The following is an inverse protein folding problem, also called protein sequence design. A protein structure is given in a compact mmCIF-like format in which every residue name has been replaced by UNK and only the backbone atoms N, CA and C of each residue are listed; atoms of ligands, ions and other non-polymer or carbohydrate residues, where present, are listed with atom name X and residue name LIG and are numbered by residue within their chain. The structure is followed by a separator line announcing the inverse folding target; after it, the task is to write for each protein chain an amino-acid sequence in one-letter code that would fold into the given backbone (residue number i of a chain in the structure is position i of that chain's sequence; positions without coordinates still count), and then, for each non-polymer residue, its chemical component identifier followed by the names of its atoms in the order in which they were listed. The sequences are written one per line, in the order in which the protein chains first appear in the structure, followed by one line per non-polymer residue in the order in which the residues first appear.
data_IF_306565145319
#
_entry.id   IF_306565145319
#
_cell.length_a   1.000
_cell.length_b   1.000
_cell.length_c   1.000
_cell.angle_alpha   90.00
_cell.angle_beta   90.00
_cell.angle_gamma   90.00
#
_symmetry.space_group_name_H-M   'P 1'
#
loop_
_entity.id
_entity.type
_entity.pdbx_description
1 polymer ?
#
# COMPACT_ATOMS: atom_id res chain seq x y z
N UNK A 1 3.71 -11.48 7.60
CA UNK A 1 3.95 -12.27 8.65
C UNK A 1 5.27 -13.15 8.65
N UNK A 2 5.60 -13.84 9.44
CA UNK A 2 6.81 -14.98 8.86
C UNK A 2 6.23 -16.20 8.58
N UNK A 3 6.59 -17.43 7.59
CA UNK A 3 5.75 -18.38 7.48
C UNK A 3 5.71 -19.10 8.77
N UNK A 4 6.71 -19.48 9.84
CA UNK A 4 6.72 -19.96 10.73
C UNK A 4 5.64 -20.27 11.71
N UNK A 5 5.49 -18.65 11.94
CA UNK A 5 4.00 -18.15 12.33
C UNK A 5 2.38 -18.34 11.81
N UNK A 6 2.70 -17.76 10.72
CA UNK A 6 1.27 -18.48 9.58
C UNK A 6 1.35 -19.59 9.65
N UNK A 7 1.60 -20.68 9.34
CA UNK A 7 1.80 -21.73 9.76
C UNK A 7 1.22 -22.51 10.44
N UNK A 8 1.48 -22.23 11.21
CA UNK A 8 0.79 -22.38 12.55
C UNK A 8 -0.44 -21.34 13.60
N UNK A 9 -0.64 -20.52 12.07
CA UNK A 9 -1.95 -19.64 12.99
C UNK A 9 -2.75 -20.62 13.30
N UNK A 10 -3.71 -19.96 14.22
CA UNK A 10 -4.84 -20.51 15.36
C UNK A 10 -5.96 -20.81 14.13
N UNK A 11 -6.94 -21.50 13.82
CA UNK A 11 -8.29 -21.84 13.39
C UNK A 11 -8.80 -20.28 14.23
N UNK A 12 -8.90 -20.20 14.90
CA UNK A 12 -9.42 -18.62 15.52
C UNK A 12 -8.75 -17.63 15.81
N UNK A 13 -8.32 -17.24 15.12
CA UNK A 13 -6.96 -16.50 14.92
C UNK A 13 -7.94 -14.71 14.36
N UNK A 14 -8.99 -14.81 14.10
CA UNK A 14 -9.60 -13.57 14.18
C UNK A 14 -10.26 -12.75 15.48
N UNK A 15 -9.40 -11.34 15.88
CA UNK A 15 -10.21 -10.54 17.16
C UNK A 15 -10.60 -9.35 16.23
N UNK A 16 -12.19 -8.96 17.03
CA UNK A 16 -13.01 -7.90 16.51
C UNK A 16 -12.21 -6.81 17.75
N UNK A 17 -11.79 -5.82 17.08
CA UNK A 17 -11.60 -4.71 18.41
C UNK A 17 -12.73 -3.34 18.51
N UNK A 18 -13.31 -3.62 17.53
CA UNK A 18 -14.81 -2.73 17.97
C UNK A 18 -15.05 -1.82 16.71
N UNK A 19 -15.23 -0.39 16.65
CA UNK A 19 -15.99 -0.12 15.62
C UNK A 19 -15.34 1.23 15.71
N UNK A 20 -14.46 2.02 14.80
CA UNK A 20 -13.89 3.18 14.30
C UNK A 20 -14.45 4.67 14.70
N UNK A 21 -14.23 5.26 14.46
CA UNK A 21 -15.16 7.06 14.29
C UNK A 21 -15.93 7.09 13.54
N UNK A 22 -15.85 6.52 12.81
CA UNK A 22 -17.04 6.50 11.67
C UNK A 22 -17.80 5.89 11.59
N UNK A 23 -17.46 4.36 12.17
CA UNK A 23 -18.61 3.46 12.48
C UNK A 23 -17.95 1.80 12.09
N UNK A 24 -17.08 2.25 10.92
CA UNK A 24 -16.56 1.02 10.24
C UNK A 24 -15.82 0.10 11.40
N UNK A 25 -16.24 -1.35 11.45
CA UNK A 25 -15.93 -2.61 12.30
C UNK A 25 -13.77 -2.48 11.69
N UNK A 26 -13.56 -2.46 13.19
CA UNK A 26 -12.17 -2.65 13.18
C UNK A 26 -11.83 -4.40 13.50
N UNK A 27 -11.01 -4.83 12.61
CA UNK A 27 -10.59 -6.31 12.61
C UNK A 27 -9.05 -6.87 13.19
N UNK A 28 -8.46 -7.50 13.74
CA UNK A 28 -7.08 -8.24 13.63
C UNK A 28 -7.12 -9.68 13.70
N UNK A 29 -5.51 -9.82 13.31
CA UNK A 29 -5.48 -11.08 13.24
C UNK A 29 -4.10 -11.33 14.82
N UNK A 30 -4.78 -12.55 15.03
CA UNK A 30 -4.10 -13.12 16.52
C UNK A 30 -3.22 -13.97 16.41
N UNK A 31 -1.83 -14.29 16.33
CA UNK A 31 -0.79 -15.07 16.31
C UNK A 31 0.75 -15.32 17.01
N UNK A 32 0.80 -16.09 17.10
CA UNK A 32 2.78 -16.62 17.87
C UNK A 32 3.44 -16.35 17.10
N UNK A 33 4.36 -14.91 17.46
CA UNK A 33 5.97 -14.71 16.96
C UNK A 33 6.82 -15.50 17.86
N UNK A 34 7.18 -16.94 17.40
CA UNK A 34 8.38 -17.81 17.55
C UNK A 34 9.41 -16.85 18.31
N UNK A 35 9.89 -16.06 17.11
CA UNK A 35 11.34 -14.80 17.21
C UNK A 35 10.94 -14.01 18.60
N UNK A 36 9.83 -13.94 18.61
CA UNK A 36 9.13 -12.76 19.37
C UNK A 36 9.41 -13.35 21.09
N UNK A 37 9.14 -14.94 20.88
CA UNK A 37 8.04 -15.69 21.95
C UNK A 37 7.13 -14.95 22.84
N UNK A 38 6.20 -14.71 21.82
CA UNK A 38 4.80 -14.01 22.39
C UNK A 38 3.63 -14.05 21.17
N UNK A 39 2.58 -13.87 21.64
CA UNK A 39 1.54 -13.16 21.11
C UNK A 39 1.10 -12.00 20.25
N UNK A 40 0.85 -11.96 18.73
CA UNK A 40 1.18 -10.57 18.76
C UNK A 40 -0.23 -10.04 17.74
N UNK A 41 -0.63 -9.08 17.43
CA UNK A 41 -1.69 -8.59 16.76
C UNK A 41 -1.47 -7.74 15.62
N UNK A 42 -1.92 -8.02 14.68
CA UNK A 42 -1.63 -7.32 13.29
C UNK A 42 -3.40 -6.79 12.67
N UNK A 43 -3.46 -5.30 12.43
CA UNK A 43 -4.80 -5.25 12.05
C UNK A 43 -5.00 -5.58 10.43
N UNK A 44 -6.13 -5.84 10.43
CA UNK A 44 -6.92 -6.47 9.35
C UNK A 44 -7.57 -5.68 8.49
N UNK A 45 -8.01 -5.88 6.96
CA UNK A 45 -8.99 -4.98 6.17
C UNK A 45 -10.42 -5.91 6.13
N UNK A 46 -11.54 -5.66 5.96
CA UNK A 46 -12.58 -6.46 6.53
C UNK A 46 -12.36 -7.14 5.17
N UNK A 47 -11.77 -7.16 4.06
CA UNK A 47 -11.86 -8.19 2.76
C UNK A 47 -11.01 -9.04 3.33
N UNK A 48 -10.08 -9.09 3.82
CA UNK A 48 -8.84 -9.89 4.37
C UNK A 48 -9.40 -10.55 5.66
N UNK A 49 -10.66 -10.05 6.60
CA UNK A 49 -11.52 -11.01 7.65
C UNK A 49 -12.39 -11.72 6.80
N UNK A 50 -12.95 -11.52 5.65
CA UNK A 50 -13.93 -12.19 4.63
C UNK A 50 -13.33 -13.61 3.87
N UNK A 51 -11.93 -13.08 3.51
CA UNK A 51 -11.20 -14.38 3.36
C UNK A 51 -10.82 -15.16 4.38
N UNK A 52 -10.74 -14.59 5.60
CA UNK A 52 -10.16 -15.95 6.46
C UNK A 52 -11.25 -16.38 6.71
N UNK A 53 -12.52 -15.81 7.12
CA UNK A 53 -13.88 -17.12 7.16
C UNK A 53 -13.73 -18.03 6.69
N UNK A 54 -14.08 -17.61 4.91
CA UNK A 54 -14.34 -18.64 4.02
C UNK A 54 -12.89 -19.67 4.14
N UNK A 55 -11.64 -19.58 4.45
CA UNK A 55 -10.85 -20.27 5.04
C UNK A 55 -11.35 -21.47 6.34
N UNK A 56 -11.72 -20.90 7.38
CA UNK A 56 -12.39 -21.32 8.20
C UNK A 56 -13.68 -22.18 7.99
N UNK A 57 -14.64 -21.74 7.21
CA UNK A 57 -15.46 -22.56 6.65
C UNK A 57 -15.06 -23.63 5.97
N UNK A 58 -14.24 -23.56 4.81
CA UNK A 58 -13.26 -24.80 4.20
C UNK A 58 -12.75 -25.60 5.10
N UNK A 59 -11.85 -25.62 6.17
CA UNK A 59 -11.65 -26.49 7.02
C UNK A 59 -12.35 -27.20 7.79
N UNK A 60 -13.29 -26.47 8.27
CA UNK A 60 -14.56 -27.26 9.17
C UNK A 60 -15.52 -28.06 8.59
N UNK A 61 -15.07 -27.80 7.25
CA UNK A 61 -16.34 -28.49 6.21
C UNK A 61 -15.15 -30.23 6.48
N UNK A 62 -14.00 -29.92 6.25
CA UNK A 62 -13.41 -31.21 5.95
C UNK A 62 -12.52 -31.66 7.13
N UNK A 63 -12.20 -31.05 7.91
CA UNK A 63 -11.73 -31.58 9.41
C UNK A 63 -12.79 -31.43 10.58
N UNK A 64 -13.89 -31.00 10.18
CA UNK A 64 -14.52 -30.39 11.96
C UNK A 64 -14.09 -29.52 12.48
N UNK A 65 -14.88 -29.00 13.58
CA UNK A 65 -14.26 -27.75 14.43
C UNK A 65 -13.33 -28.07 15.44
N UNK A 66 -12.79 -29.29 15.69
CA UNK A 66 -11.62 -29.85 16.52
C UNK A 66 -10.34 -29.58 16.12
N UNK A 67 -10.34 -28.77 14.30
CA UNK A 67 -9.04 -28.11 14.33
C UNK A 67 -8.29 -27.24 14.78
N UNK A 68 -7.15 -27.20 15.11
CA UNK A 68 -6.48 -26.51 15.55
C UNK A 68 -5.98 -25.20 14.94
N UNK A 69 -5.45 -25.33 13.50
CA UNK A 69 -4.90 -24.72 12.85
C UNK A 69 -5.66 -23.81 11.21
N UNK A 70 -5.54 -22.44 10.82
CA UNK A 70 -6.22 -21.88 9.89
C UNK A 70 -5.99 -22.41 8.84
N UNK A 71 -4.38 -23.07 8.57
CA UNK A 71 -3.96 -23.46 7.48
C UNK A 71 -3.83 -24.98 7.38
N UNK A 72 -4.35 -26.21 6.93
CA UNK A 72 -3.62 -27.52 7.40
C UNK A 72 -2.34 -27.73 5.76
N UNK A 73 -1.84 -29.26 6.21
CA UNK A 73 -1.20 -29.96 5.08
C UNK A 73 -2.17 -30.49 4.39
N UNK A 74 -1.28 -30.67 3.02
CA UNK A 74 -2.54 -31.61 2.29
C UNK A 74 -2.13 -33.08 2.39
N UNK A 75 -3.88 -33.93 2.24
CA UNK A 75 -3.64 -35.06 2.28
C UNK A 75 -2.33 -36.06 1.64
N UNK A 76 -2.10 -37.37 2.20
CA UNK A 76 -1.08 -37.80 1.42
C UNK A 76 -1.97 -38.71 0.10
N UNK A 77 -1.35 -38.90 -0.74
CA UNK A 77 -2.08 -39.69 -1.71
C UNK A 77 -2.76 -38.68 -2.36
N UNK A 78 -3.11 -37.64 -1.82
CA UNK A 78 -4.08 -36.90 -2.72
C UNK A 78 -3.71 -35.70 -4.22
N UNK A 79 -2.48 -36.67 -4.91
CA UNK A 79 -1.88 -35.78 -6.20
C UNK A 79 -2.97 -34.95 -7.22
N UNK A 80 -4.48 -35.29 -6.98
CA UNK A 80 -5.45 -34.72 -7.63
C UNK A 80 -5.38 -33.16 -7.70
N UNK A 81 -6.20 -32.38 -8.78
CA UNK A 81 -6.43 -30.93 -8.29
C UNK A 81 -6.91 -30.78 -7.23
N UNK A 82 -7.91 -31.10 -6.69
CA UNK A 82 -8.64 -30.65 -5.48
C UNK A 82 -7.35 -30.80 -4.06
N UNK A 83 -7.45 -29.83 -3.75
CA UNK A 83 -6.83 -29.75 -2.30
C UNK A 83 -7.97 -30.17 -1.04
N UNK A 84 -7.40 -31.30 -0.25
CA UNK A 84 -7.69 -31.89 0.59
C UNK A 84 -7.11 -31.74 1.90
N UNK A 85 -7.57 -31.16 2.95
CA UNK A 85 -6.96 -30.81 3.97
C UNK A 85 -6.67 -31.73 4.51
N UNK A 86 -5.71 -31.98 5.81
CA UNK A 86 -5.33 -32.91 6.94
C UNK A 86 -5.32 -32.11 8.03
N UNK A 87 -6.76 -33.00 8.59
CA UNK A 87 -6.79 -32.11 10.23
C UNK A 87 -5.58 -32.07 11.06
N UNK A 88 -5.46 -31.18 12.19
CA UNK A 88 -4.35 -31.22 13.06
C UNK A 88 -2.36 -31.16 12.15
N UNK A 89 -2.68 -31.09 10.74
CA UNK A 89 -1.08 -30.90 10.15
C UNK A 89 -0.42 -29.53 9.67
N UNK A 90 -0.09 -29.09 10.09
CA UNK A 90 0.78 -27.83 9.41
C UNK A 90 1.49 -28.37 8.27
N UNK A 91 1.87 -27.73 7.26
CA UNK A 91 2.02 -27.64 5.96
C UNK A 91 3.35 -27.32 6.36
N UNK A 92 4.57 -28.25 5.27
CA UNK A 92 5.99 -27.75 5.63
C UNK A 92 6.63 -26.35 4.66
N UNK A 93 6.96 -25.51 5.06
CA UNK A 93 7.43 -24.27 4.48
C UNK A 93 7.80 -24.77 2.66
N UNK A 94 8.66 -26.04 2.35
CA UNK A 94 8.86 -26.20 0.90
C UNK A 94 7.84 -26.17 0.49
N UNK A 95 6.60 -27.09 1.04
CA UNK A 95 5.57 -27.65 -0.05
C UNK A 95 4.84 -26.05 -0.17
N UNK A 96 4.87 -25.50 1.22
CA UNK A 96 4.04 -23.87 0.59
C UNK A 96 5.13 -23.19 -0.66
N UNK A 97 6.24 -23.03 -0.60
CA UNK A 97 7.10 -22.69 -1.10
C UNK A 97 6.68 -23.07 -2.82
N UNK A 98 6.56 -24.56 -3.17
CA UNK A 98 6.14 -25.13 -4.21
C UNK A 98 5.03 -24.95 -4.69
N UNK A 99 3.64 -24.74 -3.97
CA UNK A 99 2.63 -24.61 -4.25
C UNK A 99 2.90 -23.30 -4.70
N UNK A 100 3.18 -22.33 -3.95
CA UNK A 100 3.48 -20.82 -4.92
C UNK A 100 3.86 -21.00 -6.05
N UNK A 101 5.69 -21.08 -6.30
CA UNK A 101 5.78 -21.41 -7.89
C UNK A 101 4.97 -22.33 -8.66
N UNK A 102 4.49 -23.36 -8.14
CA UNK A 102 3.21 -23.98 -9.07
C UNK A 102 2.19 -23.04 -9.58
N UNK A 103 2.08 -22.46 -8.63
CA UNK A 103 0.90 -20.79 -9.28
C UNK A 103 1.76 -20.37 -10.23
N UNK A 104 2.51 -19.58 -9.41
CA UNK A 104 3.32 -19.11 -10.44
C UNK A 104 3.48 -19.34 -11.96
N UNK A 105 4.27 -20.62 -12.36
CA UNK A 105 4.05 -21.51 -13.52
C UNK A 105 2.56 -21.06 -14.16
N UNK A 106 1.31 -21.42 -13.19
CA UNK A 106 0.40 -21.44 -14.31
C UNK A 106 -0.36 -20.46 -14.70
N UNK A 107 0.03 -19.25 -13.83
CA UNK A 107 -0.56 -18.02 -13.75
C UNK A 107 0.28 -16.92 -14.73
N UNK A 108 1.68 -17.44 -14.80
CA UNK A 108 2.65 -17.03 -15.98
C UNK A 108 3.21 -16.04 -15.03
N UNK A 109 2.96 -15.66 -14.14
CA UNK A 109 3.90 -14.26 -12.75
C UNK A 109 5.34 -14.79 -13.54
N UNK A 110 5.62 -13.39 -14.21
CA UNK A 110 7.18 -13.03 -14.59
C UNK A 110 7.44 -11.68 -13.91
N UNK A 111 9.40 -11.64 -14.21
CA UNK A 111 9.68 -10.22 -13.81
C UNK A 111 9.66 -9.38 -14.67
N UNK A 112 10.23 -8.19 -14.74
CA UNK A 112 10.19 -6.99 -15.54
C UNK A 112 11.53 -7.94 -16.80
N UNK A 113 11.87 -8.55 -16.80
CA UNK A 113 12.50 -9.25 -17.90
C UNK A 113 11.50 -10.37 -18.89
N UNK A 114 10.78 -10.64 -18.48
CA UNK A 114 10.24 -11.88 -18.94
C UNK A 114 10.21 -13.15 -18.10
N UNK A 115 11.19 -13.27 -17.44
CA UNK A 115 11.58 -14.65 -16.64
C UNK A 115 10.37 -15.10 -15.53
N UNK A 116 10.24 -16.25 -15.46
CA UNK A 116 9.12 -16.79 -14.57
C UNK A 116 9.80 -16.52 -13.07
N UNK A 117 8.83 -15.85 -12.63
CA UNK A 117 8.89 -15.28 -10.76
C UNK A 117 9.29 -16.60 -9.83
N UNK A 118 10.34 -16.43 -9.15
CA UNK A 118 10.27 -17.29 -8.51
C UNK A 118 10.34 -17.07 -7.00
N UNK A 119 9.02 -17.63 -6.16
CA UNK A 119 8.71 -17.10 -4.60
C UNK A 119 9.60 -18.05 -3.80
N UNK A 120 10.63 -16.70 -2.63
CA UNK A 120 10.64 -17.22 -1.89
C UNK A 120 9.79 -16.81 -0.10
N UNK A 121 10.18 -17.54 1.36
CA UNK A 121 9.41 -17.29 1.98
C UNK A 121 8.57 -15.85 2.29
N UNK A 122 10.07 -15.09 2.08
CA UNK A 122 10.10 -13.78 3.17
C UNK A 122 9.97 -12.79 1.96
N UNK A 123 9.63 -12.96 0.54
CA UNK A 123 9.57 -11.99 0.09
C UNK A 123 8.08 -10.96 0.06
N UNK A 124 7.49 -11.38 0.38
CA UNK A 124 6.02 -11.29 0.80
C UNK A 124 6.29 -9.73 1.74
N UNK A 125 6.97 -10.44 2.99
CA UNK A 125 7.62 -9.38 3.90
C UNK A 125 8.60 -8.62 3.82
N UNK A 126 9.06 -8.57 2.62
CA UNK A 126 9.86 -7.65 2.01
C UNK A 126 9.10 -6.73 1.45
N UNK A 127 8.38 -6.83 0.39
CA UNK A 127 7.52 -6.24 -0.36
C UNK A 127 6.35 -5.05 0.68
N UNK A 128 5.79 -5.58 1.59
CA UNK A 128 5.68 -5.25 2.22
C UNK A 128 5.90 -3.80 3.40
N UNK A 129 7.16 -4.36 3.67
CA UNK A 129 8.32 -3.44 4.17
C UNK A 129 9.02 -1.98 3.40
N UNK A 130 9.05 -2.63 2.27
CA UNK A 130 9.31 -1.84 0.93
C UNK A 130 8.19 -0.54 0.88
N UNK A 131 6.84 -1.33 0.96
CA UNK A 131 5.83 -0.33 0.38
C UNK A 131 5.80 0.42 1.75
N UNK A 132 5.37 0.20 2.67
CA UNK A 132 5.36 0.89 4.15
C UNK A 132 6.35 2.33 3.78
N UNK A 133 7.78 1.54 3.83
CA UNK A 133 8.75 2.88 3.98
C UNK A 133 8.26 3.53 2.69
N UNK A 134 8.39 3.28 1.69
CA UNK A 134 8.14 4.22 0.43
C UNK A 134 6.46 5.10 0.50
N UNK A 135 6.15 4.67 1.61
CA UNK A 135 4.81 5.30 1.52
C UNK A 135 4.99 6.19 3.19
N UNK A 136 6.30 6.38 3.38
CA UNK A 136 6.50 7.07 4.69
C UNK A 136 6.28 6.89 6.11
N UNK A 137 5.45 5.43 5.93
CA UNK A 137 5.20 4.67 7.32
C UNK A 137 6.46 5.28 8.19
N UNK A 138 6.60 5.49 9.56
CA UNK A 138 7.41 5.68 10.54
C UNK A 138 8.26 4.11 10.87
N UNK A 139 9.38 4.43 10.61
CA UNK A 139 9.88 3.29 10.86
C UNK A 139 9.98 2.83 12.07
N UNK A 140 9.27 3.39 13.11
CA UNK A 140 9.35 2.19 14.39
C UNK A 140 8.00 1.57 14.66
N UNK A 141 6.71 2.30 13.69
CA UNK A 141 5.53 1.28 13.15
C UNK A 141 6.16 0.35 12.26
N UNK A 142 6.56 0.64 11.34
CA UNK A 142 7.29 -0.36 10.23
C UNK A 142 7.66 -2.02 11.27
N UNK A 143 8.79 -1.62 12.02
CA UNK A 143 9.57 -2.09 13.14
C UNK A 143 8.23 -3.48 14.02
N UNK A 144 7.21 -2.48 14.25
CA UNK A 144 6.25 -3.15 15.16
C UNK A 144 5.63 -3.67 14.29
N UNK A 145 5.19 -3.57 13.23
CA UNK A 145 3.98 -4.54 12.27
C UNK A 145 4.76 -5.76 12.12
N UNK A 146 6.45 -5.46 11.10
CA UNK A 146 6.87 -6.50 10.74
C UNK A 146 7.56 -7.82 12.06
N UNK A 147 7.99 -7.34 13.66
CA UNK A 147 8.37 -7.44 14.66
C UNK A 147 9.62 -7.33 14.01
N UNK A 148 10.64 -6.27 13.88
CA UNK A 148 12.09 -6.26 14.13
C UNK A 148 12.25 -5.85 15.36
N UNK A 149 13.27 -6.84 16.40
CA UNK A 149 14.18 -6.42 17.38
C UNK A 149 14.97 -5.67 17.45
N UNK A 150 15.43 -4.83 16.31
CA UNK A 150 16.32 -3.74 16.08
C UNK A 150 16.23 -2.87 14.96
N UNK A 151 16.46 -1.82 15.14
CA UNK A 151 16.19 -0.54 14.05
C UNK A 151 17.01 -1.23 12.65
N UNK A 152 18.28 -2.01 12.70
CA UNK A 152 19.20 -2.39 11.64
C UNK A 152 18.26 -3.18 10.74
N UNK A 153 17.65 -3.87 10.96
CA UNK A 153 16.87 -4.89 10.21
C UNK A 153 15.99 -3.87 9.43
N UNK A 154 15.60 -2.75 9.67
CA UNK A 154 14.47 -2.07 8.76
C UNK A 154 14.98 -0.78 8.34
N UNK A 155 16.55 -0.75 8.19
CA UNK A 155 17.32 0.39 8.08
C UNK A 155 17.63 -0.28 6.40
N UNK A 156 17.93 -1.24 6.24
CA UNK A 156 17.30 -1.66 4.61
C UNK A 156 16.16 -1.15 4.13
N UNK A 157 15.42 -0.90 4.50
CA UNK A 157 13.67 -0.20 3.84
C UNK A 157 14.16 1.67 3.26
N UNK A 158 14.61 1.87 4.69
CA UNK A 158 15.19 3.50 4.44
C UNK A 158 16.29 3.15 3.55
N UNK A 159 17.40 2.68 3.02
CA UNK A 159 18.37 2.91 1.40
C UNK A 159 17.17 2.99 0.54
N UNK A 160 16.35 2.18 0.51
CA UNK A 160 15.42 1.36 -0.57
C UNK A 160 14.53 3.01 -0.68
N UNK A 161 13.97 3.66 -0.13
CA UNK A 161 13.25 5.46 0.54
C UNK A 161 14.38 6.24 -0.23
N UNK A 162 15.55 6.29 0.53
CA UNK A 162 16.23 6.85 -0.43
C UNK A 162 16.80 7.30 -1.93
N UNK A 163 16.58 5.86 -2.35
CA UNK A 163 16.78 5.60 -3.62
C UNK A 163 15.73 5.54 -4.74
N UNK A 164 14.86 5.01 -4.51
CA UNK A 164 13.28 5.45 -4.73
C UNK A 164 12.70 6.57 -5.16
N UNK A 165 13.28 7.90 -3.52
CA UNK A 165 13.11 9.00 -3.51
C UNK A 165 14.24 9.91 -4.40
N UNK A 166 15.41 9.42 -4.75
CA UNK A 166 16.64 9.63 -6.02
C UNK A 166 15.42 9.58 -7.53
N UNK A 167 15.12 8.38 -7.43
CA UNK A 167 14.67 8.01 -8.64
C UNK A 167 13.18 8.93 -9.67
N UNK A 168 12.34 9.15 -8.42
CA UNK A 168 11.36 9.95 -8.41
C UNK A 168 11.64 11.19 -8.52
N UNK A 169 12.23 11.58 -7.91
CA UNK A 169 13.40 13.06 -8.19
C UNK A 169 13.69 13.40 -9.38
N UNK A 170 14.68 12.32 -9.89
CA UNK A 170 14.80 12.43 -11.33
C UNK A 170 14.47 12.36 -12.38
N UNK A 171 13.02 11.92 -11.94
CA UNK A 171 11.63 12.17 -12.98
C UNK A 171 11.16 13.27 -13.24
N UNK A 172 11.02 13.92 -11.48
CA UNK A 172 10.69 15.17 -11.42
C UNK A 172 11.70 16.55 -12.03
N UNK A 173 12.61 16.24 -12.01
CA UNK A 173 13.43 17.09 -12.40
C UNK A 173 13.46 16.92 -14.08
N UNK A 174 13.49 16.17 -14.41
CA UNK A 174 12.98 15.77 -16.31
C UNK A 174 11.93 15.68 -16.92
N UNK A 175 10.64 16.22 -15.60
CA UNK A 175 9.64 16.10 -16.20
C UNK A 175 9.04 17.59 -16.30
N UNK A 176 8.43 18.31 -16.74
CA UNK A 176 7.82 19.84 -17.07
C UNK A 176 6.30 19.51 -15.91
N UNK A 177 6.87 19.82 -14.72
CA UNK A 177 5.70 19.93 -13.68
C UNK A 177 5.23 21.10 -13.56
N UNK A 178 3.83 20.51 -13.36
CA UNK A 178 2.80 22.19 -13.25
C UNK A 178 2.18 22.53 -11.78
N UNK A 179 1.60 23.30 -11.71
CA UNK A 179 0.59 23.76 -10.45
C UNK A 179 -1.20 23.39 -10.54
N UNK A 180 -1.66 23.84 -9.50
CA UNK A 180 -3.20 23.43 -9.18
C UNK A 180 -3.35 24.72 -10.56
N UNK A 181 -2.86 25.41 -10.90
CA UNK A 181 -3.63 26.61 -11.90
C UNK A 181 -3.02 26.07 -13.03
N UNK A 182 -2.52 25.33 -13.34
CA UNK A 182 -2.11 24.84 -14.96
C UNK A 182 -0.31 25.55 -15.26
N UNK A 183 0.40 25.90 -14.66
CA UNK A 183 1.26 26.99 -14.89
C UNK A 183 2.40 25.61 -14.82
N UNK A 184 3.73 25.66 -15.39
CA UNK A 184 4.97 25.33 -15.83
C UNK A 184 5.67 25.86 -14.67
N UNK A 185 6.02 24.69 -13.86
CA UNK A 185 6.75 24.99 -12.69
C UNK A 185 8.10 24.56 -12.44
N UNK A 186 9.34 24.99 -13.09
CA UNK A 186 10.65 24.69 -13.60
C UNK A 186 11.16 24.94 -11.92
N UNK A 187 11.41 23.88 -11.50
CA UNK A 187 11.73 23.64 -9.41
C UNK A 187 13.47 24.76 -9.96
N UNK A 188 13.95 25.65 -9.97
CA UNK A 188 15.37 26.30 -9.38
C UNK A 188 15.95 25.81 -8.25
N UNK A 189 15.79 24.63 -8.68
CA UNK A 189 16.98 24.31 -6.91
C UNK A 189 18.62 24.50 -7.52
N UNK A 190 19.05 25.83 -6.66
CA UNK A 190 20.59 26.20 -6.64
C UNK A 190 21.63 25.23 -5.57
N UNK A 191 21.71 24.00 -6.12
CA UNK A 191 22.48 23.29 -5.30
C UNK A 191 23.03 21.77 -6.19
N UNK A 192 24.17 21.11 -5.75
CA UNK A 192 24.64 20.03 -6.34
C UNK A 192 23.60 18.70 -5.74
N UNK A 193 23.07 18.50 -6.92
CA UNK A 193 22.22 16.78 -6.93
C UNK A 193 22.52 15.80 -6.23
N UNK A 194 24.14 15.39 -6.03
CA UNK A 194 24.77 14.73 -5.26
C UNK A 194 24.43 14.86 -3.22
N UNK A 195 24.43 16.17 -3.03
CA UNK A 195 24.32 16.35 -1.27
C UNK A 195 22.98 16.29 -1.26
N UNK A 196 22.65 14.76 -0.51
CA UNK A 196 21.51 14.57 -0.05
C UNK A 196 21.06 15.11 1.30
N UNK A 197 22.21 15.76 1.71
CA UNK A 197 21.92 16.60 3.54
C UNK A 197 21.48 18.16 2.60
N UNK A 198 21.42 18.52 1.56
CA UNK A 198 21.51 19.96 1.10
C UNK A 198 19.98 19.73 0.44
N UNK A 199 19.67 18.48 -0.04
CA UNK A 199 18.24 17.87 -1.38
C UNK A 199 16.95 17.91 0.04
N UNK A 200 17.47 17.39 0.91
CA UNK A 200 16.14 17.14 1.97
C UNK A 200 16.35 18.28 3.13
N UNK A 201 17.00 19.20 2.94
CA UNK A 201 16.92 20.52 3.97
C UNK A 201 15.54 21.20 3.02
N UNK A 202 15.40 21.71 1.80
CA UNK A 202 14.37 22.64 1.04
C UNK A 202 13.67 21.94 0.41
N UNK A 203 13.42 20.56 -0.05
CA UNK A 203 11.98 19.95 -0.76
C UNK A 203 11.66 18.73 0.31
N UNK A 204 10.38 18.51 0.99
CA UNK A 204 9.54 17.73 1.22
C UNK A 204 9.41 17.07 0.26
N UNK A 205 9.83 16.70 -1.09
CA UNK A 205 8.93 15.81 -2.11
C UNK A 205 8.75 14.89 -1.95
N UNK A 206 7.32 14.60 -1.29
CA UNK A 206 6.85 13.43 -0.69
C UNK A 206 6.31 13.15 -1.99
N UNK A 207 6.45 11.68 -2.90
CA UNK A 207 5.45 11.29 -3.40
C UNK A 207 3.89 11.17 -3.19
N UNK A 208 3.34 11.85 -3.49
CA UNK A 208 1.73 11.80 -3.63
C UNK A 208 1.19 10.79 -4.65
N UNK A 209 -0.07 10.09 -4.46
CA UNK A 209 -0.74 9.27 -5.05
C UNK A 209 -0.98 9.79 -6.63
N UNK A 210 -1.23 11.19 -6.27
CA UNK A 210 -1.73 12.05 -7.59
C UNK A 210 -0.27 13.13 -8.30
N UNK A 211 0.75 12.88 -7.66
CA UNK A 211 2.04 13.93 -7.89
C UNK A 211 2.45 14.12 -7.06
N UNK A 212 3.25 14.85 -6.59
CA UNK A 212 4.14 15.49 -5.23
C UNK A 212 3.90 16.90 -4.85
N UNK A 213 4.26 16.55 -3.76
CA UNK A 213 4.50 18.10 -2.81
C UNK A 213 6.04 18.52 -2.45
N UNK A 214 5.66 19.55 -3.04
CA UNK A 214 6.54 20.44 -3.00
C UNK A 214 6.68 21.54 -1.90
N UNK A 215 6.28 20.90 -0.46
CA UNK A 215 6.51 21.83 0.62
C UNK A 215 7.84 22.08 1.15
N UNK A 216 8.22 23.30 1.51
CA UNK A 216 9.21 23.21 2.68
C UNK A 216 9.17 22.93 3.64
N UNK A 217 10.50 22.12 4.22
CA UNK A 217 10.39 21.38 5.15
C UNK A 217 10.24 22.63 6.47
N UNK A 218 10.74 23.95 6.68
CA UNK A 218 10.68 24.96 7.01
C UNK A 218 9.21 25.07 7.81
N UNK A 219 8.16 24.75 7.21
CA UNK A 219 6.80 25.01 7.41
C UNK A 219 6.30 23.94 8.43
N UNK A 220 7.23 22.98 8.37
CA UNK A 220 6.15 21.74 9.27
C UNK A 220 5.58 20.83 8.92
N UNK A 221 4.86 19.97 9.46
CA UNK A 221 4.12 18.84 8.70
C UNK A 221 2.80 19.23 8.36
N UNK A 222 2.31 18.79 7.14
CA UNK A 222 1.57 18.85 6.50
C UNK A 222 0.13 18.77 7.56
N UNK A 223 -1.18 19.73 6.89
CA UNK A 223 -2.40 19.88 7.52
C UNK A 223 -3.22 19.26 6.72
N UNK A 224 -3.16 19.35 5.60
CA UNK A 224 -3.90 19.02 4.65
C UNK A 224 -4.51 17.36 4.48
N UNK A 225 -6.07 17.29 5.09
CA UNK A 225 -6.15 15.78 5.33
C UNK A 225 -6.21 15.11 3.56
N UNK A 226 -5.51 14.12 3.23
CA UNK A 226 -6.08 13.15 2.21
C UNK A 226 -5.17 13.66 1.16
N UNK A 227 -5.01 13.05 -0.22
CA UNK A 227 -4.90 13.20 -1.48
C UNK A 227 -5.68 14.09 -2.02
N UNK A 228 -6.92 14.60 -1.70
CA UNK A 228 -7.82 15.15 -2.16
C UNK A 228 -7.80 16.58 -2.08
N UNK A 229 -7.05 17.05 -1.00
CA UNK A 229 -6.67 18.26 -0.60
C UNK A 229 -6.30 18.98 -1.15
N UNK A 230 -5.22 17.90 -1.72
CA UNK A 230 -3.84 18.22 -2.78
C UNK A 230 -4.19 19.11 -3.63
N UNK A 231 -5.28 18.99 -4.38
CA UNK A 231 -5.74 19.92 -5.55
C UNK A 231 -6.36 21.35 -5.65
N UNK A 232 -5.72 21.87 -3.94
CA UNK A 232 -6.23 23.10 -3.61
C UNK A 232 -4.86 23.82 -2.96
N UNK A 233 -3.89 22.92 -3.13
CA UNK A 233 -2.85 22.97 -2.56
C UNK A 233 -1.67 23.39 -3.31
N UNK A 234 -1.26 25.03 -2.69
CA UNK A 234 -0.07 25.98 -3.37
C UNK A 234 1.06 25.05 -3.61
N UNK A 235 1.51 24.09 -2.66
CA UNK A 235 2.59 23.17 -2.94
C UNK A 235 2.32 22.47 -3.80
N UNK A 236 0.85 21.82 -4.33
CA UNK A 236 1.06 20.85 -5.22
C UNK A 236 1.54 20.79 -6.35
N UNK A 237 2.56 19.55 -6.88
CA UNK A 237 3.11 19.37 -8.04
C UNK A 237 2.95 18.36 -9.24
N UNK A 238 2.38 18.54 -10.55
CA UNK A 238 1.79 16.92 -11.01
C UNK A 238 3.13 17.19 -12.15
N UNK A 239 2.30 16.16 -13.32
CA UNK A 239 3.27 16.30 -14.78
C UNK A 239 1.75 15.26 -15.34
N UNK A 240 2.54 14.43 -16.56
CA UNK A 240 1.85 13.91 -17.89
C UNK A 240 1.47 12.55 -17.24
N UNK A 241 2.39 12.13 -16.16
CA UNK A 241 2.50 10.46 -15.60
C UNK A 241 0.99 10.35 -15.19
N UNK A 242 0.31 11.10 -14.72
CA UNK A 242 -0.52 11.30 -13.33
C UNK A 242 -1.86 11.74 -14.28
N UNK A 243 -1.57 12.04 -15.15
CA UNK A 243 -3.03 12.15 -16.21
C UNK A 243 -4.24 11.80 -15.89
N UNK A 244 -3.93 9.84 -16.21
CA UNK A 244 -5.38 9.23 -16.21
C UNK A 244 -5.87 9.09 -14.57
N UNK A 245 -4.91 9.44 -13.42
CA UNK A 245 -5.45 9.54 -12.17
C UNK A 245 -6.13 11.03 -12.18
N UNK A 246 -5.59 12.16 -12.43
CA UNK A 246 -6.36 13.05 -12.61
C UNK A 246 -8.14 12.77 -13.26
N UNK A 247 -7.87 12.55 -14.47
CA UNK A 247 -9.20 12.42 -15.41
C UNK A 247 -10.04 11.46 -14.27
N UNK A 248 -9.66 10.50 -13.82
CA UNK A 248 -10.55 9.68 -13.01
C UNK A 248 -10.77 10.16 -11.91
N UNK A 249 -10.61 11.07 -10.93
CA UNK A 249 -10.63 12.16 -10.05
C UNK A 249 -11.71 13.19 -10.24
N UNK A 250 -11.22 14.10 -11.91
CA UNK A 250 -12.23 14.93 -12.42
C UNK A 250 -13.84 14.07 -12.13
N UNK A 251 -13.96 12.73 -12.62
CA UNK A 251 -15.12 11.94 -12.72
C UNK A 251 -15.85 11.59 -11.40
N UNK A 252 -15.16 11.05 -10.36
CA UNK A 252 -15.55 11.33 -9.33
C UNK A 252 -16.00 12.29 -8.85
N UNK A 253 -15.45 13.69 -8.94
CA UNK A 253 -15.77 14.49 -8.36
C UNK A 253 -16.68 15.29 -8.82
N UNK A 254 -16.96 14.89 -10.11
CA UNK A 254 -18.59 15.44 -11.08
C UNK A 254 -19.47 14.65 -9.98
N UNK A 255 -19.59 13.08 -10.35
CA UNK A 255 -20.77 12.50 -9.35
C UNK A 255 -20.99 13.37 -8.12
N UNK A 256 -19.95 13.44 -7.38
CA UNK A 256 -20.10 13.49 -6.31
C UNK A 256 -21.19 15.22 -6.28
N UNK A 257 -20.80 16.45 -6.96
CA UNK A 257 -21.73 16.95 -7.78
C UNK A 257 -22.60 17.08 -7.98
N UNK A 258 -22.79 16.66 -9.22
CA UNK A 258 -24.31 16.02 -9.81
C UNK A 258 -25.21 15.82 -8.43
N UNK A 259 -24.92 14.85 -7.86
CA UNK A 259 -25.79 14.51 -6.28
C UNK A 259 -26.02 15.86 -5.62
N UNK A 260 -25.01 16.44 -5.53
CA UNK A 260 -25.14 17.40 -4.26
C UNK A 260 -25.75 18.51 -4.92
N UNK A 261 -25.57 19.24 -5.98
CA UNK A 261 -26.51 19.87 -7.17
C UNK A 261 -27.87 19.82 -6.97
N UNK A 262 -28.11 18.37 -7.38
CA UNK A 262 -30.02 17.73 -7.20
C UNK A 262 -30.64 17.71 -6.14
N UNK A 263 -29.62 17.61 -4.76
CA UNK A 263 -30.46 18.06 -3.27
C UNK A 263 -29.55 18.81 -2.67
N UNK A 264 -29.83 19.69 -3.26
CA UNK A 264 -29.24 21.07 -2.93
C UNK A 264 -28.38 21.03 -1.60
N UNK A 265 -27.23 19.89 -1.55
CA UNK A 265 -26.14 20.33 -0.47
C UNK A 265 -24.81 21.30 -0.54
N UNK A 266 -24.96 21.99 0.15
CA UNK A 266 -23.97 23.30 -0.12
C UNK A 266 -22.75 22.86 0.86
N UNK A 267 -22.50 22.11 1.08
CA UNK A 267 -20.75 22.27 2.17
C UNK A 267 -20.46 20.86 0.87
N UNK A 268 -21.03 20.18 0.41
CA UNK A 268 -20.17 19.56 -0.73
C UNK A 268 -19.93 20.25 -1.65
N UNK A 269 -20.83 20.67 -2.49
CA UNK A 269 -20.80 21.79 -3.36
C UNK A 269 -19.36 22.87 -3.03
N UNK A 270 -19.72 23.56 -1.74
CA UNK A 270 -18.67 24.36 -1.85
C UNK A 270 -16.86 23.39 -1.23
N UNK A 271 -16.96 22.59 -1.15
CA UNK A 271 -15.31 21.64 -1.00
C UNK A 271 -15.10 20.85 -2.00
N UNK A 272 -16.10 20.49 -3.31
CA UNK A 272 -15.98 19.93 -4.10
C UNK A 272 -15.50 20.64 -5.40
N UNK A 273 -16.26 21.97 -6.00
CA UNK A 273 -16.41 22.99 -6.58
C UNK A 273 -14.84 23.30 -7.23
N UNK A 274 -13.75 23.96 -6.43
CA UNK A 274 -12.77 24.29 -6.31
C UNK A 274 -11.55 23.10 -6.67
N UNK A 275 -11.70 22.03 -6.12
CA UNK A 275 -11.13 21.00 -6.91
C UNK A 275 -11.60 20.43 -8.42
N UNK A 276 -12.73 20.55 -8.88
CA UNK A 276 -13.37 20.42 -10.41
C UNK A 276 -12.38 21.29 -10.85
N UNK A 277 -12.71 22.68 -10.33
CA UNK A 277 -11.78 24.19 -11.56
C UNK A 277 -10.19 23.15 -11.65
N UNK A 278 -9.59 23.48 -10.32
CA UNK A 278 -8.22 23.44 -10.78
C UNK A 278 -8.09 21.99 -11.07
N UNK A 279 -8.33 20.84 -11.47
CA UNK A 279 -8.79 19.34 -12.19
C UNK A 279 -8.70 19.84 -13.38
N UNK A 280 -9.72 20.71 -13.93
CA UNK A 280 -9.67 20.54 -15.65
C UNK A 280 -8.70 21.85 -15.82
N UNK A 281 -7.96 22.60 -14.98
CA UNK A 281 -6.59 23.50 -15.71
C UNK A 281 -5.87 22.53 -15.57
N UNK A 282 -5.52 21.98 -14.98
CA UNK A 282 -4.32 20.79 -14.69
C UNK A 282 -4.77 19.49 -16.04
N UNK A 283 -5.60 19.24 -16.05
CA UNK A 283 -5.96 17.96 -17.53
C UNK A 283 -5.85 18.89 -18.43
N UNK A 284 -6.53 19.88 -18.64
CA UNK A 284 -5.75 20.81 -20.06
C UNK A 284 -4.78 21.22 -20.25
N UNK A 285 -3.91 21.90 -19.42
CA UNK A 285 -2.88 21.87 -19.82
C UNK A 285 -1.59 20.64 -19.76
N UNK A 286 -2.14 19.92 -19.13
CA UNK A 286 -1.20 18.14 -18.99
C UNK A 286 -1.97 17.61 -20.68
N UNK A 287 -2.90 18.24 -21.16
CA UNK A 287 -3.55 17.50 -22.34
C UNK A 287 -2.70 18.10 -23.93
N UNK A 288 -2.44 19.66 -23.61
CA UNK A 288 -1.82 20.41 -24.38
C UNK A 288 -0.34 20.66 -24.27
N UNK A 289 0.34 19.63 -23.55
CA UNK A 289 1.69 19.33 -23.22
C UNK A 289 1.98 18.40 -24.42
N UNK A 290 2.70 18.73 -25.80
CA UNK A 290 3.26 17.47 -26.43
C UNK A 290 4.32 16.77 -26.54
N UNK A 291 5.18 16.84 -25.17
CA UNK A 291 6.25 16.07 -24.56
C UNK A 291 5.94 15.22 -24.70
#
# INVERSE_FOLDING_TARGET
MRYSSLGIISFDCLVYIGKDTLGNEQWSIKFYDEKLDRERTIPISLELVEIVKQQQEFIREYCGDDNEYLFTARAVGSNGAVFIPMKNQVMGIGNFINYLNNLARKCKIQDENGKLWHFESHQFRHTVGTQMINQGVPQHIIMKILGHCSPEMTMRYAHIHDETLRKELAKFHESKTIDITGQIVALELEGNPEDLEWFTKEIAAIALPNGYCGRPKVLGDCDIAGDVGCYICPHFRTNKSFLDIHKDQLERTRKILTKAYKYDWQLPIKKNEPIRQNLKLIITTLEADKS
#
